data_IF_360136110978
#
_entry.id   IF_360136110978
#
_cell.length_a   1.000
_cell.length_b   1.000
_cell.length_c   1.000
_cell.angle_alpha   90.00
_cell.angle_beta   90.00
_cell.angle_gamma   90.00
#
_symmetry.space_group_name_H-M   'P 1'
#
loop_
_entity.id
_entity.type
_entity.pdbx_description
1 polymer ?
#
# COMPACT_ATOMS: atom_id res chain seq x y z
N UNK A 1 29.54 0.70 -22.26
CA UNK A 1 29.78 -0.36 -22.17
C UNK A 1 28.98 -0.97 -20.97
N UNK A 2 28.84 -0.19 -19.81
CA UNK A 2 27.92 -0.24 -18.51
C UNK A 2 26.72 -0.90 -18.83
N UNK A 3 25.44 -0.32 -20.10
CA UNK A 3 24.42 -0.44 -20.66
C UNK A 3 24.38 -1.85 -21.02
N UNK A 4 25.20 -2.54 -21.85
CA UNK A 4 24.94 -3.88 -22.61
C UNK A 4 25.32 -4.98 -21.78
N UNK A 5 25.76 -4.47 -19.99
CA UNK A 5 26.04 -5.43 -19.57
C UNK A 5 24.43 -5.80 -18.27
N UNK A 6 23.99 -4.98 -18.70
CA UNK A 6 22.89 -4.55 -17.65
C UNK A 6 21.66 -5.63 -18.72
N UNK A 7 21.52 -5.09 -20.03
CA UNK A 7 20.66 -5.36 -20.96
C UNK A 7 21.08 -7.42 -20.63
N UNK A 8 22.50 -7.35 -20.61
CA UNK A 8 22.42 -8.97 -20.61
C UNK A 8 22.29 -9.87 -19.13
N UNK A 9 22.52 -8.90 -18.32
CA UNK A 9 21.75 -9.55 -16.85
C UNK A 9 20.30 -9.55 -17.15
N UNK A 10 19.76 -8.97 -17.49
CA UNK A 10 18.01 -8.88 -17.56
C UNK A 10 17.55 -10.12 -18.60
N UNK A 11 18.54 -9.80 -19.54
CA UNK A 11 17.84 -11.40 -20.48
C UNK A 11 18.18 -12.56 -20.19
N UNK A 12 19.07 -12.49 -19.23
CA UNK A 12 19.36 -13.98 -18.26
C UNK A 12 18.19 -13.82 -17.32
N UNK A 13 18.18 -13.42 -16.88
CA UNK A 13 16.97 -13.79 -15.69
C UNK A 13 15.68 -13.80 -16.13
N UNK A 14 15.26 -13.27 -17.47
CA UNK A 14 14.45 -13.37 -18.15
C UNK A 14 14.54 -14.88 -18.53
N UNK A 15 15.16 -15.33 -19.37
CA UNK A 15 15.69 -16.87 -19.77
C UNK A 15 15.54 -17.95 -18.49
N UNK A 16 16.25 -17.35 -17.20
CA UNK A 16 15.78 -18.31 -15.93
C UNK A 16 14.34 -18.14 -15.62
N UNK A 17 14.01 -16.89 -15.40
CA UNK A 17 12.36 -17.12 -15.29
C UNK A 17 11.45 -17.94 -15.94
N UNK A 18 11.59 -17.91 -17.07
CA UNK A 18 11.22 -18.64 -18.16
C UNK A 18 11.35 -19.81 -18.38
N UNK A 19 12.69 -20.44 -17.93
CA UNK A 19 12.91 -21.61 -17.79
C UNK A 19 11.94 -22.24 -16.71
N UNK A 20 11.88 -21.54 -15.62
CA UNK A 20 11.26 -22.01 -14.44
C UNK A 20 9.84 -21.93 -14.21
N UNK A 21 9.40 -21.35 -15.04
CA UNK A 21 8.26 -21.37 -15.64
C UNK A 21 7.70 -22.31 -16.39
N UNK A 22 8.38 -22.96 -17.15
CA UNK A 22 8.53 -24.14 -18.03
C UNK A 22 9.15 -25.46 -17.73
N UNK A 23 9.58 -25.39 -16.54
CA UNK A 23 10.41 -26.64 -16.13
C UNK A 23 9.38 -27.56 -15.25
N UNK A 24 8.01 -27.61 -15.48
CA UNK A 24 7.46 -28.95 -14.87
C UNK A 24 7.57 -30.30 -15.86
N UNK A 25 8.50 -30.77 -14.98
CA UNK A 25 9.21 -32.15 -15.97
C UNK A 25 7.92 -32.63 -16.97
N UNK A 26 7.55 -32.78 -17.91
CA UNK A 26 6.78 -33.35 -19.06
C UNK A 26 6.73 -34.82 -18.53
N UNK A 27 5.98 -35.18 -18.14
CA UNK A 27 5.37 -36.52 -17.57
C UNK A 27 5.39 -37.16 -19.05
N UNK A 28 5.47 -38.79 -19.09
CA UNK A 28 5.41 -39.58 -19.76
C UNK A 28 4.24 -39.70 -20.57
N UNK A 29 4.16 -39.79 -21.76
CA UNK A 29 2.56 -40.96 -22.31
C UNK A 29 2.19 -41.52 -21.28
N UNK A 30 2.95 -42.99 -21.38
CA UNK A 30 2.60 -43.91 -20.24
C UNK A 30 2.25 -43.47 -18.42
N UNK A 31 2.41 -42.65 -18.10
CA UNK A 31 2.35 -41.91 -17.30
C UNK A 31 0.97 -41.37 -16.80
N UNK A 32 1.04 -40.54 -18.48
CA UNK A 32 0.03 -39.54 -18.47
C UNK A 32 -1.45 -40.46 -18.52
N UNK A 33 -1.55 -41.43 -19.30
CA UNK A 33 -2.39 -42.52 -19.25
C UNK A 33 -2.65 -43.57 -18.14
N UNK A 34 -1.60 -43.79 -17.08
CA UNK A 34 -1.65 -44.53 -16.04
C UNK A 34 -2.88 -43.53 -14.64
N UNK A 35 -2.03 -42.13 -14.58
CA UNK A 35 -2.88 -41.02 -14.38
C UNK A 35 -5.00 -40.78 -14.47
N UNK A 36 -5.09 -41.41 -15.86
CA UNK A 36 -6.62 -41.04 -16.64
C UNK A 36 -7.17 -42.70 -16.30
N UNK A 37 -6.58 -43.74 -16.29
CA UNK A 37 -7.24 -44.42 -15.60
C UNK A 37 -7.46 -44.79 -13.89
N UNK A 38 -6.35 -44.37 -13.45
CA UNK A 38 -6.72 -44.33 -12.42
C UNK A 38 -8.36 -43.14 -11.61
N UNK A 39 -8.55 -42.98 -12.40
CA UNK A 39 -9.97 -41.84 -12.34
C UNK A 39 -11.04 -43.04 -12.32
N UNK A 40 -11.04 -44.16 -12.86
CA UNK A 40 -11.61 -45.44 -12.62
C UNK A 40 -11.77 -46.00 -11.08
N UNK A 41 -11.02 -45.88 -9.80
CA UNK A 41 -10.72 -45.73 -8.85
C UNK A 41 -11.70 -45.06 -7.75
N UNK A 42 -11.90 -45.70 -6.76
CA UNK A 42 -13.26 -45.19 -5.59
C UNK A 42 -12.06 -43.79 -4.57
N UNK A 43 -11.03 -43.64 -5.14
CA UNK A 43 -9.98 -42.86 -4.15
C UNK A 43 -9.29 -41.95 -5.47
N UNK A 44 -10.32 -40.85 -5.63
CA UNK A 44 -9.67 -40.22 -6.64
C UNK A 44 -8.74 -38.93 -6.32
N UNK A 45 -8.69 -38.38 -5.07
CA UNK A 45 -8.15 -37.00 -4.33
C UNK A 45 -6.53 -37.34 -4.88
N UNK A 46 -5.83 -38.37 -4.94
CA UNK A 46 -4.49 -38.05 -5.42
C UNK A 46 -4.34 -37.80 -7.04
N UNK A 47 -5.12 -38.52 -7.29
CA UNK A 47 -4.97 -38.50 -9.04
C UNK A 47 -5.60 -36.35 -9.72
N UNK A 48 -6.69 -36.31 -8.77
CA UNK A 48 -7.33 -35.08 -9.17
C UNK A 48 -6.06 -34.31 -8.79
N UNK A 49 -5.47 -34.23 -7.79
CA UNK A 49 -3.95 -33.41 -7.57
C UNK A 49 -2.75 -33.78 -8.68
N UNK A 50 -2.95 -34.75 -9.10
CA UNK A 50 -1.37 -35.46 -9.89
C UNK A 50 -1.74 -34.39 -11.55
N UNK A 51 -3.23 -35.10 -11.83
CA UNK A 51 -3.80 -34.25 -13.13
C UNK A 51 -3.57 -32.78 -12.86
N UNK A 52 -3.89 -32.16 -12.03
CA UNK A 52 -3.87 -30.50 -11.74
C UNK A 52 -2.33 -30.22 -11.62
N UNK A 53 -1.03 -30.77 -11.32
CA UNK A 53 -0.24 -30.81 -10.92
C UNK A 53 1.01 -30.62 -12.79
N UNK A 54 0.62 -31.93 -13.29
CA UNK A 54 1.20 -32.18 -14.52
C UNK A 54 0.83 -31.40 -15.56
N UNK A 55 -1.10 -30.86 -15.31
CA UNK A 55 -1.49 -30.15 -16.51
C UNK A 55 -2.24 -31.15 -17.45
N UNK A 56 -2.47 -31.95 -17.21
CA UNK A 56 -3.02 -33.65 -18.03
C UNK A 56 -4.04 -33.13 -19.23
N UNK A 57 -4.20 -32.44 -19.98
CA UNK A 57 -5.94 -31.87 -20.57
C UNK A 57 -6.53 -33.61 -21.32
N UNK A 58 -5.93 -34.14 -21.47
CA UNK A 58 -5.74 -35.29 -22.51
C UNK A 58 -7.12 -35.96 -21.50
N UNK A 59 -7.07 -36.09 -20.16
CA UNK A 59 -7.83 -36.59 -19.00
C UNK A 59 -9.30 -36.20 -19.13
N UNK A 60 -9.41 -34.75 -19.91
CA UNK A 60 -10.56 -34.25 -20.32
C UNK A 60 -12.12 -34.75 -20.29
N UNK A 61 -11.85 -36.02 -21.22
CA UNK A 61 -13.10 -36.68 -21.83
C UNK A 61 -13.23 -37.74 -20.89
N UNK A 62 -12.31 -38.08 -19.98
CA UNK A 62 -12.30 -39.26 -19.01
C UNK A 62 -12.95 -38.76 -17.72
N UNK A 63 -12.53 -37.55 -17.10
CA UNK A 63 -13.62 -36.72 -16.59
C UNK A 63 -14.84 -36.63 -16.35
N UNK A 64 -15.03 -35.92 -17.49
CA UNK A 64 -16.40 -36.24 -18.02
C UNK A 64 -17.29 -37.39 -17.88
N UNK A 65 -16.75 -38.16 -18.24
CA UNK A 65 -17.44 -39.58 -18.06
C UNK A 65 -17.63 -39.94 -16.34
N UNK A 66 -16.74 -39.91 -15.76
CA UNK A 66 -16.92 -40.23 -14.49
C UNK A 66 -17.23 -39.17 -13.21
N UNK A 67 -17.22 -37.85 -13.52
CA UNK A 67 -17.93 -36.77 -12.99
C UNK A 67 -19.19 -37.30 -11.63
N UNK A 68 -19.62 -37.85 -12.38
CA UNK A 68 -21.14 -38.27 -11.71
C UNK A 68 -20.98 -39.77 -10.72
N UNK A 69 -19.66 -40.10 -10.68
CA UNK A 69 -19.67 -41.59 -9.85
C UNK A 69 -20.00 -41.03 -8.34
N UNK A 70 -20.93 -41.86 -8.31
CA UNK A 70 -21.84 -41.89 -6.58
C UNK A 70 -20.71 -41.95 -5.76
N UNK A 71 -19.46 -43.17 -6.29
CA UNK A 71 -18.52 -43.15 -4.91
C UNK A 71 -17.61 -42.00 -4.74
N UNK A 72 -17.46 -40.96 -5.36
CA UNK A 72 -16.94 -39.91 -5.40
C UNK A 72 -17.41 -38.88 -4.19
N UNK A 73 -16.57 -38.20 -3.45
CA UNK A 73 -16.53 -37.73 -2.35
C UNK A 73 -16.82 -36.31 -2.96
N UNK A 74 -18.23 -35.33 -2.35
CA UNK A 74 -18.26 -34.05 -2.93
C UNK A 74 -16.45 -32.80 -3.48
N UNK A 75 -15.95 -33.32 -2.81
CA UNK A 75 -14.54 -32.66 -2.43
C UNK A 75 -14.30 -33.15 -4.11
N UNK A 76 -13.91 -34.38 -4.38
CA UNK A 76 -13.26 -35.07 -5.40
C UNK A 76 -14.15 -34.38 -6.78
N UNK A 77 -15.48 -34.38 -6.41
CA UNK A 77 -16.69 -34.12 -7.58
C UNK A 77 -16.02 -32.73 -7.74
N UNK A 78 -15.99 -31.24 -7.15
CA UNK A 78 -15.28 -30.12 -7.31
C UNK A 78 -14.04 -30.48 -7.90
N UNK A 79 -13.09 -30.77 -7.47
CA UNK A 79 -11.79 -31.30 -8.01
C UNK A 79 -11.73 -31.32 -9.49
N UNK A 80 -13.06 -31.98 -10.12
CA UNK A 80 -12.72 -32.61 -11.07
C UNK A 80 -13.64 -31.60 -11.72
N UNK A 81 -14.49 -30.56 -11.22
CA UNK A 81 -15.12 -29.50 -11.82
C UNK A 81 -13.92 -28.57 -12.38
N UNK A 82 -13.19 -28.54 -11.45
CA UNK A 82 -12.32 -27.57 -11.95
C UNK A 82 -10.92 -27.56 -12.69
N UNK A 83 -10.87 -28.70 -12.89
CA UNK A 83 -9.92 -29.60 -13.92
C UNK A 83 -10.98 -29.20 -15.33
N UNK A 84 -11.94 -29.75 -15.39
CA UNK A 84 -13.15 -29.21 -16.37
C UNK A 84 -13.06 -28.13 -16.95
N UNK A 85 -12.93 -27.38 -16.09
CA UNK A 85 -13.11 -25.23 -16.32
C UNK A 85 -11.33 -25.69 -16.91
N UNK A 86 -10.72 -25.81 -16.06
CA UNK A 86 -8.86 -25.48 -16.55
C UNK A 86 -8.81 -26.26 -17.71
N UNK A 87 -9.42 -27.42 -18.06
CA UNK A 87 -8.93 -28.02 -19.47
C UNK A 87 -9.95 -27.45 -20.68
N UNK A 88 -10.81 -26.40 -20.52
CA UNK A 88 -11.80 -26.22 -21.39
C UNK A 88 -12.98 -27.01 -22.07
N UNK A 89 -13.55 -27.68 -21.02
CA UNK A 89 -14.55 -28.25 -21.26
C UNK A 89 -15.59 -27.94 -21.31
N UNK A 90 -16.05 -28.04 -22.80
CA UNK A 90 -17.86 -27.88 -23.01
C UNK A 90 -18.96 -27.98 -21.66
N UNK A 91 -18.59 -28.76 -21.32
CA UNK A 91 -19.29 -29.29 -20.15
C UNK A 91 -19.15 -28.81 -18.71
N UNK A 92 -18.17 -27.88 -18.83
CA UNK A 92 -17.95 -27.15 -17.29
C UNK A 92 -19.57 -26.08 -16.73
N UNK A 93 -19.79 -25.66 -17.95
CA UNK A 93 -21.14 -25.11 -17.53
C UNK A 93 -22.11 -25.33 -16.67
N UNK A 94 -22.76 -26.80 -17.46
CA UNK A 94 -23.65 -27.55 -16.88
C UNK A 94 -23.57 -28.29 -16.08
N UNK A 95 -22.24 -28.71 -16.09
CA UNK A 95 -21.91 -29.97 -14.70
C UNK A 95 -21.76 -28.73 -13.73
N UNK A 96 -21.47 -27.65 -13.42
CA UNK A 96 -21.72 -26.57 -12.48
C UNK A 96 -22.71 -26.23 -12.06
N UNK A 97 -23.76 -25.98 -12.60
CA UNK A 97 -24.86 -25.88 -12.04
C UNK A 97 -25.77 -27.03 -11.67
N UNK A 98 -25.50 -28.22 -12.26
CA UNK A 98 -26.26 -29.37 -11.86
C UNK A 98 -25.55 -30.01 -10.31
N UNK A 99 -24.22 -29.52 -10.63
CA UNK A 99 -23.43 -29.65 -9.20
C UNK A 99 -24.02 -29.14 -7.89
N UNK A 100 -24.51 -28.00 -8.11
CA UNK A 100 -24.99 -26.69 -7.28
C UNK A 100 -26.21 -27.39 -6.79
N UNK A 101 -27.18 -27.69 -7.97
CA UNK A 101 -28.46 -28.45 -7.57
C UNK A 101 -28.17 -29.86 -6.52
N UNK A 102 -27.18 -30.31 -7.17
CA UNK A 102 -27.37 -31.77 -6.46
C UNK A 102 -26.76 -31.79 -5.13
N UNK A 103 -25.92 -30.73 -4.79
CA UNK A 103 -25.43 -30.23 -3.37
C UNK A 103 -27.20 -29.59 -2.87
N UNK A 104 -27.81 -29.32 -2.95
CA UNK A 104 -29.31 -28.72 -2.86
C UNK A 104 -30.28 -30.36 -2.43
N UNK A 105 -30.06 -30.94 -2.87
CA UNK A 105 -31.33 -32.42 -3.00
C UNK A 105 -30.22 -33.04 -2.20
N UNK A 106 -28.94 -33.40 -2.04
CA UNK A 106 -28.90 -34.08 -1.36
C UNK A 106 -26.81 -34.14 -1.48
N UNK A 107 -27.22 -33.01 0.12
CA UNK A 107 -26.19 -32.28 0.89
C UNK A 107 -25.06 -33.23 1.33
N UNK A 108 -25.30 -34.52 2.12
CA UNK A 108 -23.83 -34.74 2.13
C UNK A 108 -23.60 -36.32 1.55
N UNK A 109 -23.92 -36.82 0.51
CA UNK A 109 -23.18 -38.15 -0.14
C UNK A 109 -22.63 -38.86 0.43
N UNK A 110 -21.38 -39.11 0.93
CA UNK A 110 -20.88 -40.39 1.94
C UNK A 110 -19.63 -39.76 2.48
N UNK A 111 -19.20 -38.44 2.57
CA UNK A 111 -18.58 -37.60 3.45
C UNK A 111 -17.99 -35.97 3.06
N UNK A 112 -19.06 -35.05 3.45
CA UNK A 112 -17.86 -33.85 3.78
C UNK A 112 -16.72 -33.80 4.37
N UNK A 113 -15.56 -33.49 4.29
CA UNK A 113 -14.28 -33.18 5.09
C UNK A 113 -14.42 -32.54 5.94
N UNK A 114 -15.63 -32.11 6.91
CA UNK A 114 -16.15 -30.94 7.94
C UNK A 114 -16.86 -29.20 7.12
N UNK A 115 -16.38 -29.57 5.55
CA UNK A 115 -16.72 -27.99 5.42
C UNK A 115 -17.90 -28.16 5.04
N UNK A 116 -19.12 -26.60 4.69
CA UNK A 116 -20.43 -26.88 4.27
C UNK A 116 -20.53 -26.91 3.16
N UNK A 117 -21.90 -27.80 2.96
CA UNK A 117 -22.42 -27.94 1.80
C UNK A 117 -22.53 -26.27 0.63
N UNK A 118 -22.79 -25.44 2.04
CA UNK A 118 -22.67 -24.09 1.10
C UNK A 118 -21.44 -23.52 0.41
N UNK A 119 -20.50 -23.96 1.28
CA UNK A 119 -18.90 -23.52 0.82
C UNK A 119 -18.62 -24.56 -0.45
N UNK A 120 -19.16 -25.34 -0.91
CA UNK A 120 -18.81 -26.14 -2.18
C UNK A 120 -20.09 -25.25 -3.49
N UNK A 121 -21.27 -25.07 -2.65
CA UNK A 121 -22.20 -24.01 -3.93
C UNK A 121 -21.46 -22.88 -4.47
N UNK A 122 -20.48 -22.36 -2.94
CA UNK A 122 -19.95 -21.28 -3.54
C UNK A 122 -18.94 -21.26 -4.54
N UNK A 123 -18.10 -22.51 -4.18
CA UNK A 123 -16.90 -22.52 -5.28
C UNK A 123 -17.22 -22.87 -6.79
N UNK A 124 -18.26 -23.75 -6.48
CA UNK A 124 -18.69 -24.06 -8.24
C UNK A 124 -19.25 -22.54 -8.61
N UNK A 125 -20.56 -21.94 -7.74
CA UNK A 125 -20.66 -20.33 -8.20
C UNK A 125 -19.57 -19.39 -9.14
N UNK A 126 -18.57 -19.59 -8.40
CA UNK A 126 -17.50 -18.72 -8.86
C UNK A 126 -16.82 -19.48 -10.30
N UNK A 127 -16.84 -20.74 -10.45
CA UNK A 127 -16.69 -21.12 -12.08
C UNK A 127 -17.58 -20.77 -12.81
N UNK A 128 -18.83 -20.82 -12.50
CA UNK A 128 -20.05 -20.31 -13.29
C UNK A 128 -19.44 -18.39 -13.55
N UNK A 129 -19.05 -17.81 -12.76
CA UNK A 129 -18.74 -16.41 -12.67
C UNK A 129 -17.48 -16.30 -13.54
N UNK A 130 -17.02 -17.00 -13.20
CA UNK A 130 -15.91 -17.35 -14.63
C UNK A 130 -15.61 -17.37 -16.02
N UNK A 131 -17.05 -18.25 -16.09
CA UNK A 131 -17.63 -18.05 -17.20
C UNK A 131 -18.58 -17.28 -17.66
N UNK A 132 -18.25 -16.18 -17.26
CA UNK A 132 -19.22 -14.95 -17.50
C UNK A 132 -21.36 -14.95 -16.73
N UNK A 133 -21.59 -16.31 -16.12
CA UNK A 133 -22.67 -16.22 -15.14
C UNK A 133 -22.49 -16.22 -13.88
N UNK A 134 -23.76 -15.04 -13.24
CA UNK A 134 -23.84 -14.58 -11.67
C UNK A 134 -25.10 -14.95 -11.66
N UNK A 135 -25.57 -15.98 -12.03
CA UNK A 135 -26.97 -16.15 -11.62
C UNK A 135 -27.25 -17.64 -10.27
N UNK A 136 -26.05 -17.46 -9.74
CA UNK A 136 -25.84 -18.00 -8.41
C UNK A 136 -24.91 -17.31 -7.44
N UNK A 137 -25.13 -16.01 -7.54
CA UNK A 137 -24.38 -14.99 -6.90
C UNK A 137 -24.67 -15.12 -5.55
N UNK A 138 -26.09 -15.24 -5.43
CA UNK A 138 -26.17 -15.24 -3.60
C UNK A 138 -26.03 -15.93 -2.92
N UNK A 139 -25.62 -17.30 -3.67
CA UNK A 139 -24.76 -18.28 -2.12
C UNK A 139 -23.95 -17.53 -1.40
N UNK A 140 -23.17 -16.62 -2.38
CA UNK A 140 -21.61 -16.37 -2.01
C UNK A 140 -22.39 -15.65 -0.66
N UNK A 141 -23.20 -14.66 -0.42
CA UNK A 141 -24.02 -13.62 0.33
C UNK A 141 -24.70 -14.63 1.44
N UNK A 142 -25.61 -15.79 0.89
CA UNK A 142 -25.61 -16.69 2.45
C UNK A 142 -24.65 -17.01 2.76
N UNK A 143 -23.40 -17.53 2.40
CA UNK A 143 -22.20 -18.28 2.69
C UNK A 143 -21.61 -17.24 4.15
N UNK A 144 -21.24 -16.05 3.22
CA UNK A 144 -20.76 -14.96 4.44
C UNK A 144 -21.79 -14.77 5.83
N UNK A 145 -22.88 -14.94 5.49
CA UNK A 145 -23.75 -14.77 6.38
C UNK A 145 -23.66 -15.74 7.79
N UNK A 146 -23.48 -16.99 7.32
CA UNK A 146 -23.20 -18.42 8.18
C UNK A 146 -21.86 -18.36 8.65
N UNK A 147 -20.86 -17.81 7.86
CA UNK A 147 -19.62 -18.82 8.49
C UNK A 147 -18.83 -17.28 9.14
N UNK A 148 -19.46 -16.01 9.26
CA UNK A 148 -19.15 -14.74 9.73
C UNK A 148 -18.40 -14.80 11.23
N UNK A 149 -17.11 -14.16 11.53
CA UNK A 149 -16.64 -13.55 10.77
C UNK A 149 -15.48 -14.42 9.75
N UNK A 150 -15.34 -15.52 9.44
CA UNK A 150 -14.54 -16.02 8.72
C UNK A 150 -14.76 -15.85 7.15
N UNK A 151 -13.70 -15.31 6.81
CA UNK A 151 -13.67 -14.81 5.24
C UNK A 151 -12.34 -15.06 5.06
N UNK A 152 -12.47 -15.57 3.66
CA UNK A 152 -11.28 -15.72 3.22
C UNK A 152 -10.60 -15.02 2.06
N UNK A 153 -9.32 -15.49 1.52
CA UNK A 153 -9.22 -14.79 0.10
C UNK A 153 -9.98 -15.02 -0.95
N UNK A 154 -10.53 -16.27 -1.59
CA UNK A 154 -11.57 -16.74 -2.11
C UNK A 154 -12.88 -16.20 -2.30
N UNK A 155 -13.19 -15.69 -1.42
CA UNK A 155 -14.44 -15.29 -0.71
C UNK A 155 -14.55 -13.30 -1.62
N UNK A 156 -13.66 -12.65 -1.34
CA UNK A 156 -13.10 -11.62 -1.13
C UNK A 156 -12.79 -11.48 -2.73
N UNK A 157 -11.85 -12.24 -3.35
CA UNK A 157 -12.03 -12.29 -4.97
C UNK A 157 -13.19 -12.35 -5.63
N UNK A 158 -14.12 -13.07 -4.46
CA UNK A 158 -15.80 -13.69 -5.61
C UNK A 158 -16.47 -11.92 -5.23
N UNK A 159 -16.14 -11.30 -4.33
CA UNK A 159 -16.82 -10.08 -3.96
C UNK A 159 -16.23 -9.29 -4.80
N UNK A 160 -15.46 -8.93 -4.94
CA UNK A 160 -14.17 -8.13 -6.05
C UNK A 160 -15.02 -8.17 -7.60
N UNK A 161 -14.98 -9.43 -7.63
CA UNK A 161 -15.49 -9.95 -9.70
C UNK A 161 -17.48 -9.15 -9.48
N UNK A 162 -18.15 -9.39 -8.45
CA UNK A 162 -19.72 -8.71 -8.36
C UNK A 162 -19.47 -7.40 -8.38
N UNK A 163 -18.81 -6.66 -7.56
CA UNK A 163 -18.45 -5.29 -7.85
C UNK A 163 -18.15 -4.29 -9.22
N UNK A 164 -16.94 -5.21 -9.64
CA UNK A 164 -17.10 -4.86 -11.05
C UNK A 164 -17.64 -5.65 -12.01
N UNK A 165 -18.51 -6.72 -11.78
CA UNK A 165 -19.71 -6.93 -13.30
C UNK A 165 -20.80 -6.98 -13.06
N UNK A 166 -21.37 -6.95 -12.07
CA UNK A 166 -23.01 -6.93 -11.39
C UNK A 166 -23.37 -5.88 -10.73
N UNK A 167 -23.91 -4.89 -11.42
CA UNK A 167 -24.14 -3.43 -10.89
C UNK A 167 -25.62 -3.75 -9.65
N UNK A 168 -26.33 -4.91 -9.50
CA UNK A 168 -27.03 -5.20 -9.06
C UNK A 168 -26.50 -5.64 -7.38
N UNK A 169 -25.95 -6.64 -7.65
CA UNK A 169 -24.67 -6.52 -6.32
C UNK A 169 -23.88 -5.70 -5.39
N UNK A 170 -23.68 -4.84 -6.63
CA UNK A 170 -22.68 -3.51 -6.03
C UNK A 170 -22.57 -3.31 -4.19
N UNK A 171 -23.88 -2.43 -4.00
CA UNK A 171 -24.08 -2.03 -2.50
C UNK A 171 -23.69 -3.38 -1.71
N UNK A 172 -23.97 -4.45 -2.05
CA UNK A 172 -23.68 -5.37 -1.06
C UNK A 172 -22.12 -6.26 -1.34
N UNK A 173 -21.74 -6.54 -2.12
CA UNK A 173 -20.51 -6.13 -2.43
C UNK A 173 -19.57 -5.64 -1.17
N UNK A 174 -19.76 -4.40 -1.75
CA UNK A 174 -18.87 -3.24 -0.92
C UNK A 174 -19.11 -3.23 0.51
N UNK A 175 -20.34 -3.56 0.97
CA UNK A 175 -20.75 -3.33 2.59
C UNK A 175 -20.28 -4.91 3.10
N UNK A 176 -20.20 -5.61 2.68
CA UNK A 176 -19.83 -7.40 2.85
C UNK A 176 -18.06 -6.85 2.70
N UNK A 177 -16.90 -6.42 2.00
CA UNK A 177 -15.78 -5.82 1.99
C UNK A 177 -15.75 -4.80 3.12
N UNK A 178 -16.23 -4.14 3.08
CA UNK A 178 -15.86 -2.94 4.62
C UNK A 178 -16.33 -3.93 5.91
N UNK A 179 -17.22 -4.78 6.28
CA UNK A 179 -17.36 -5.23 7.08
C UNK A 179 -16.35 -6.44 7.36
N UNK A 180 -15.60 -6.99 5.65
CA UNK A 180 -14.55 -7.73 6.22
C UNK A 180 -13.38 -7.01 6.76
N UNK A 181 -12.87 -6.08 6.34
CA UNK A 181 -11.96 -4.90 6.81
C UNK A 181 -12.03 -4.30 8.11
N UNK A 182 -12.85 -4.66 8.60
CA UNK A 182 -13.04 -4.02 10.25
C UNK A 182 -13.07 -5.23 10.93
N UNK A 183 -13.52 -6.43 10.71
CA UNK A 183 -13.80 -7.40 11.69
C UNK A 183 -13.57 -8.66 11.19
N UNK A 184 -13.10 -9.10 10.15
CA UNK A 184 -12.47 -10.47 9.96
C UNK A 184 -11.23 -11.37 10.52
N UNK A 185 -11.10 -12.18 10.95
CA UNK A 185 -10.32 -12.80 12.15
C UNK A 185 -8.80 -12.65 11.79
N UNK A 186 -8.29 -12.51 10.28
CA UNK A 186 -7.51 -13.17 9.82
C UNK A 186 -7.19 -11.34 9.35
N UNK A 187 -5.82 -10.96 9.92
CA UNK A 187 -5.70 -9.73 9.08
C UNK A 187 -4.55 -9.42 7.83
N UNK A 188 -4.87 -10.34 7.40
CA UNK A 188 -4.32 -10.60 6.02
C UNK A 188 -5.84 -10.31 4.69
N UNK A 189 -6.56 -11.06 5.74
CA UNK A 189 -7.77 -10.86 4.63
C UNK A 189 -8.50 -9.61 4.72
N UNK A 190 -8.54 -8.46 5.99
CA UNK A 190 -8.44 -7.49 6.13
C UNK A 190 -8.04 -6.59 5.32
N UNK A 191 -6.67 -6.86 5.37
CA UNK A 191 -5.82 -6.30 4.42
C UNK A 191 -6.23 -6.42 2.86
N UNK A 192 -6.39 -7.52 2.84
CA UNK A 192 -7.09 -7.84 0.90
C UNK A 192 -8.40 -7.28 0.63
N UNK A 193 -9.23 -6.95 1.64
CA UNK A 193 -10.20 -6.55 1.14
C UNK A 193 -10.34 -5.38 1.11
N UNK A 194 -9.56 -4.53 2.35
CA UNK A 194 -9.45 -3.06 1.94
C UNK A 194 -8.39 -2.68 0.33
N UNK A 195 -7.84 -3.73 -0.02
CA UNK A 195 -6.87 -3.65 -1.48
C UNK A 195 -7.97 -3.38 -2.53
N UNK A 196 -9.06 -4.04 -2.32
CA UNK A 196 -10.09 -4.35 -3.39
C UNK A 196 -10.48 -3.55 -3.17
N UNK A 197 -11.62 -2.83 -1.86
CA UNK A 197 -12.22 -1.60 -2.03
C UNK A 197 -11.42 -0.58 -2.47
N UNK A 198 -10.51 -0.53 -2.28
CA UNK A 198 -9.34 0.78 -2.50
C UNK A 198 -9.09 1.03 -4.03
N UNK A 199 -8.75 -0.40 -4.46
CA UNK A 199 -8.74 -0.27 -6.48
C UNK A 199 -10.24 0.14 -6.99
N UNK A 200 -11.09 -0.04 -6.40
CA UNK A 200 -12.05 0.41 -6.92
C UNK A 200 -12.90 1.50 -6.61
N UNK A 201 -12.93 2.07 -5.32
CA UNK A 201 -13.47 3.52 -5.15
C UNK A 201 -12.53 4.36 -3.78
N UNK A 202 -11.14 5.03 -4.37
CA UNK A 202 -10.47 5.25 -4.02
C UNK A 202 -10.91 6.72 -2.26
N UNK A 203 -11.96 7.84 -2.95
CA UNK A 203 -12.03 8.86 -2.48
C UNK A 203 -13.14 8.13 -1.18
N UNK A 204 -13.95 6.93 -1.76
CA UNK A 204 -15.11 6.75 -0.36
C UNK A 204 -14.58 6.08 1.06
N UNK A 205 -13.31 5.46 -0.33
CA UNK A 205 -12.42 4.61 1.71
C UNK A 205 -11.90 5.13 2.85
N UNK A 206 -11.71 6.50 2.04
CA UNK A 206 -11.14 7.58 3.09
C UNK A 206 -11.20 7.31 4.36
N UNK A 207 -12.24 7.36 5.08
CA UNK A 207 -12.93 7.72 6.36
C UNK A 207 -12.44 6.14 6.96
N UNK A 208 -12.83 5.13 6.60
CA UNK A 208 -12.39 3.84 6.55
C UNK A 208 -10.95 3.37 6.90
N UNK A 209 -9.96 4.14 5.90
CA UNK A 209 -8.59 3.73 6.32
C UNK A 209 -8.17 4.92 7.45
N UNK A 210 -8.65 6.13 7.46
CA UNK A 210 -8.29 6.81 8.65
C UNK A 210 -9.02 5.82 10.17
N UNK A 211 -9.70 5.28 9.97
CA UNK A 211 -10.24 4.53 11.09
C UNK A 211 -9.07 3.62 11.59
N UNK A 212 -8.91 2.60 10.13
CA UNK A 212 -7.80 1.49 10.41
C UNK A 212 -6.62 2.16 10.95
N UNK A 213 -6.28 3.17 10.14
CA UNK A 213 -4.90 3.45 10.90
C UNK A 213 -4.88 4.04 12.74
N UNK A 214 -6.03 4.17 12.91
CA UNK A 214 -6.10 5.33 14.34
C UNK A 214 -6.19 3.48 15.37
N UNK A 215 -6.83 3.12 14.76
CA UNK A 215 -7.75 1.51 15.48
C UNK A 215 -7.81 -0.03 15.28
N UNK A 216 -6.88 -0.06 14.36
CA UNK A 216 -6.55 -1.15 14.19
C UNK A 216 -5.20 -1.97 15.01
N UNK A 217 -5.64 -3.18 15.70
CA UNK A 217 -4.51 -3.74 15.94
C UNK A 217 -3.13 -4.48 15.24
N UNK A 218 -3.58 -4.73 14.36
CA UNK A 218 -2.58 -4.92 13.13
C UNK A 218 -1.74 -3.85 12.99
N UNK A 219 -0.09 -3.83 12.68
CA UNK A 219 0.39 -2.71 12.53
C UNK A 219 0.34 -2.62 10.91
N UNK A 220 0.39 -3.93 10.30
CA UNK A 220 0.52 -3.59 8.41
C UNK A 220 -0.52 -3.49 8.10
N UNK A 221 -1.73 -3.52 8.71
CA UNK A 221 -2.94 -2.78 8.35
C UNK A 221 -2.98 -1.51 8.50
N UNK A 222 -2.23 -1.06 9.81
CA UNK A 222 -2.28 0.63 9.95
C UNK A 222 -1.03 1.07 8.85
N UNK A 223 0.00 0.24 8.74
CA UNK A 223 1.28 0.49 8.05
C UNK A 223 0.78 1.23 6.43
N UNK A 224 -0.43 0.24 6.16
CA UNK A 224 -0.42 0.52 4.53
C UNK A 224 -1.70 1.44 4.64
N UNK A 225 -2.66 1.54 5.71
CA UNK A 225 -3.51 2.86 5.75
C UNK A 225 -2.69 4.08 5.57
N UNK A 226 -1.72 4.01 6.80
CA UNK A 226 -0.56 5.12 6.22
C UNK A 226 0.11 5.55 5.09
N UNK A 227 0.41 4.75 4.84
CA UNK A 227 1.25 5.04 3.14
C UNK A 227 -0.22 5.42 2.12
N UNK A 228 -0.95 4.82 1.84
CA UNK A 228 -2.12 5.06 0.99
C UNK A 228 -2.59 6.50 1.56
N UNK A 229 -2.55 6.78 2.76
CA UNK A 229 -3.56 8.21 3.35
C UNK A 229 -2.20 9.44 2.84
N UNK A 230 -0.91 9.17 3.34
CA UNK A 230 0.01 10.11 2.97
C UNK A 230 0.78 10.78 1.64
N UNK A 231 0.76 9.45 0.68
CA UNK A 231 0.84 9.87 -0.57
C UNK A 231 -0.27 10.38 -1.32
N UNK A 232 -1.18 10.10 -1.67
CA UNK A 232 -2.49 10.90 -2.11
C UNK A 232 -2.84 11.66 -1.30
N UNK A 233 -3.41 11.48 -0.58
CA UNK A 233 -4.73 12.81 0.49
C UNK A 233 -3.80 13.28 1.88
N UNK A 234 -3.39 13.95 1.57
CA UNK A 234 -2.32 15.18 2.45
C UNK A 234 -3.13 16.07 2.98
N UNK A 235 -4.41 15.89 3.76
CA UNK A 235 -4.87 16.74 4.05
C UNK A 235 -4.62 16.99 5.86
N UNK A 236 -4.90 18.02 6.69
CA UNK A 236 -5.13 18.25 7.70
C UNK A 236 -5.34 17.55 9.04
N UNK A 237 -6.37 16.53 8.41
CA UNK A 237 -6.62 15.54 9.44
C UNK A 237 -5.92 14.57 9.90
N UNK A 238 -5.12 13.91 8.31
CA UNK A 238 -4.42 12.85 8.06
C UNK A 238 -3.01 13.50 9.27
N UNK A 239 -2.66 15.08 8.61
CA UNK A 239 -1.93 15.68 9.48
C UNK A 239 -2.08 15.80 10.88
N UNK A 240 -2.41 16.13 11.03
CA UNK A 240 -3.39 15.48 13.12
C UNK A 240 -3.76 14.26 13.26
N UNK A 241 -3.81 13.41 13.10
CA UNK A 241 -3.71 11.88 13.39
C UNK A 241 -2.00 11.40 13.49
N UNK A 242 -1.49 12.08 12.15
CA UNK A 242 0.43 11.26 12.39
C UNK A 242 0.56 12.01 13.75
N UNK A 243 0.23 13.37 14.30
CA UNK A 243 0.83 13.81 15.16
C UNK A 243 0.64 13.18 16.97
N UNK A 244 -1.13 12.74 16.76
CA UNK A 244 -1.69 12.19 17.85
C UNK A 244 -1.22 10.88 18.25
N UNK A 245 -0.95 10.24 17.10
CA UNK A 245 -0.21 8.73 17.26
C UNK A 245 0.82 8.63 17.00
N UNK A 246 1.96 9.09 17.02
CA UNK A 246 3.56 9.51 17.31
C UNK A 246 3.84 8.83 18.38
N UNK A 247 3.67 9.43 19.33
CA UNK A 247 3.67 9.07 20.67
C UNK A 247 2.88 7.54 21.20
N UNK A 248 2.32 7.66 20.74
CA UNK A 248 0.91 6.48 21.05
C UNK A 248 0.95 5.05 20.70
N UNK A 249 1.42 5.13 19.61
CA UNK A 249 1.31 3.58 18.69
C UNK A 249 2.13 2.69 19.33
N UNK A 250 1.99 1.55 19.32
CA UNK A 250 2.43 0.40 20.18
C UNK A 250 3.54 0.24 19.95
N UNK A 251 3.76 -0.09 18.02
CA UNK A 251 4.84 -0.42 17.08
C UNK A 251 5.79 0.36 16.98
N UNK A 252 6.84 0.84 17.12
CA UNK A 252 8.09 1.11 16.96
C UNK A 252 8.17 1.88 15.46
N UNK A 253 8.14 0.57 14.24
CA UNK A 253 8.30 0.55 13.27
C UNK A 253 7.45 1.61 12.83
N UNK A 254 5.97 1.71 13.05
CA UNK A 254 5.42 2.64 12.76
C UNK A 254 5.55 4.24 13.38
N UNK A 255 6.26 4.08 14.43
CA UNK A 255 6.07 5.47 14.63
C UNK A 255 7.24 5.92 13.98
N UNK A 256 8.38 5.00 13.46
CA UNK A 256 9.06 5.71 12.89
C UNK A 256 8.94 6.04 11.19
N UNK A 257 7.97 5.30 11.02
CA UNK A 257 7.33 5.49 9.43
C UNK A 257 6.58 6.96 9.67
N UNK A 258 5.60 6.85 10.79
CA UNK A 258 4.95 8.25 11.27
C UNK A 258 6.17 9.53 10.58
N UNK A 259 6.66 9.50 11.53
CA UNK A 259 8.08 10.82 11.92
C UNK A 259 8.55 10.67 11.13
N UNK A 260 8.73 9.78 9.88
CA UNK A 260 9.04 9.73 8.50
C UNK A 260 8.40 10.35 7.37
N UNK A 261 7.25 10.07 7.72
CA UNK A 261 5.84 11.26 6.89
C UNK A 261 5.87 12.72 7.04
N UNK A 262 6.09 12.70 8.39
CA UNK A 262 6.10 13.98 9.14
C UNK A 262 7.17 15.04 8.63
N UNK A 263 8.59 14.46 8.50
CA UNK A 263 9.32 15.25 7.87
C UNK A 263 9.71 15.38 6.87
N UNK A 264 8.97 14.45 5.51
CA UNK A 264 9.04 14.56 4.08
C UNK A 264 8.31 14.18 3.40
N UNK A 265 6.90 13.86 3.75
CA UNK A 265 5.78 13.92 2.69
C UNK A 265 4.82 15.49 3.46
N UNK A 266 4.98 15.65 4.38
CA UNK A 266 4.44 17.22 5.37
C UNK A 266 5.62 18.22 5.02
N UNK A 267 6.23 18.25 5.76
CA UNK A 267 7.77 18.71 5.71
C UNK A 267 7.77 20.15 6.79
N UNK A 268 7.07 20.44 6.93
CA UNK A 268 6.61 22.20 7.73
C UNK A 268 7.85 22.11 8.78
N UNK A 269 8.10 23.30 9.07
CA UNK A 269 9.11 23.95 10.27
C UNK A 269 8.60 23.01 11.79
N UNK A 270 7.30 23.03 11.50
CA UNK A 270 6.24 22.89 13.05
C UNK A 270 6.50 21.22 12.90
N UNK A 271 6.69 19.99 12.32
CA UNK A 271 6.73 18.50 11.80
C UNK A 271 8.18 18.32 12.27
N UNK A 272 9.30 19.09 11.80
CA UNK A 272 10.75 18.87 12.00
C UNK A 272 10.81 19.22 13.73
N UNK A 273 10.23 20.29 14.25
CA UNK A 273 10.22 20.55 15.77
C UNK A 273 9.56 19.20 16.29
N UNK A 274 8.33 19.18 15.80
CA UNK A 274 8.01 17.88 16.63
C UNK A 274 7.88 16.80 16.53
N UNK A 275 8.62 16.60 15.07
CA UNK A 275 9.40 15.29 15.82
C UNK A 275 10.84 15.09 16.53
N UNK A 276 11.35 16.54 16.45
CA UNK A 276 12.76 16.47 17.21
C UNK A 276 12.29 16.60 18.68
N UNK A 277 11.25 17.05 19.37
CA UNK A 277 11.19 17.61 20.60
C UNK A 277 10.49 15.37 20.92
N UNK A 278 9.90 14.93 19.79
CA UNK A 278 9.59 13.42 20.33
C UNK A 278 11.01 12.44 20.52
N UNK A 279 11.80 13.25 20.03
CA UNK A 279 13.10 12.04 19.55
C UNK A 279 13.42 11.52 20.99
N UNK A 280 13.66 12.48 22.04
CA UNK A 280 14.35 12.32 23.68
C UNK A 280 13.74 10.55 24.04
N UNK A 281 12.05 10.72 24.29
CA UNK A 281 10.99 10.17 24.35
C UNK A 281 11.16 8.55 23.44
N UNK A 282 11.86 8.41 22.57
CA UNK A 282 11.45 6.97 21.86
C UNK A 282 12.71 6.22 22.55
N UNK A 283 11.72 4.74 23.24
CA UNK A 283 12.59 3.65 23.48
C UNK A 283 13.25 3.06 22.87
N UNK A 284 12.93 2.21 21.54
CA UNK A 284 13.47 1.54 20.55
C UNK A 284 14.71 2.44 20.15
N UNK A 285 16.12 2.07 20.81
CA UNK A 285 17.32 2.49 20.18
C UNK A 285 17.29 2.64 18.58
N UNK A 286 17.27 1.02 17.94
CA UNK A 286 16.89 1.64 16.12
C UNK A 286 16.46 2.47 15.98
N UNK A 287 15.07 2.46 16.45
CA UNK A 287 14.25 3.76 15.78
C UNK A 287 15.07 5.05 16.09
N UNK A 288 15.14 5.12 17.12
CA UNK A 288 15.83 6.69 18.18
C UNK A 288 17.16 6.81 16.80
N UNK A 289 18.22 6.05 16.76
CA UNK A 289 19.05 6.04 15.93
C UNK A 289 19.14 6.46 14.61
N UNK A 290 17.98 5.53 14.20
CA UNK A 290 17.33 5.78 12.36
C UNK A 290 16.68 7.17 12.29
N UNK A 291 15.65 7.44 12.86
CA UNK A 291 15.25 9.08 13.39
C UNK A 291 16.51 9.78 13.58
N UNK A 292 17.26 10.00 14.57
CA UNK A 292 18.76 11.34 14.41
C UNK A 292 19.58 10.97 13.12
N UNK A 293 19.83 10.13 12.71
CA UNK A 293 20.39 10.23 11.37
C UNK A 293 19.58 11.02 10.39
N UNK A 294 18.30 10.42 10.12
CA UNK A 294 17.18 11.28 9.49
C UNK A 294 17.59 12.93 9.75
N UNK A 295 17.12 13.14 10.80
CA UNK A 295 17.35 14.40 11.52
C UNK A 295 18.19 15.35 11.04
N UNK A 296 19.40 13.91 11.03
CA UNK A 296 21.23 15.36 10.90
C UNK A 296 20.86 15.49 9.55
N UNK A 297 20.80 14.45 8.80
CA UNK A 297 20.84 14.69 7.39
C UNK A 297 19.28 15.38 6.43
N UNK A 298 18.21 15.73 7.49
CA UNK A 298 17.21 16.71 6.89
C UNK A 298 17.79 18.16 6.16
N UNK A 299 17.31 18.71 4.90
CA UNK A 299 16.73 19.13 4.07
C UNK A 299 15.36 19.97 4.42
N UNK A 300 14.94 21.40 4.39
CA UNK A 300 13.55 21.54 3.95
C UNK A 300 13.40 21.11 2.44
N UNK A 301 11.73 21.07 2.82
CA UNK A 301 11.50 20.03 1.41
C UNK A 301 12.02 21.49 0.24
N UNK A 302 12.55 21.24 -1.37
CA UNK A 302 12.29 22.24 -2.26
C UNK A 302 10.50 23.45 -2.48
N UNK A 303 10.22 24.14 -2.24
CA UNK A 303 9.04 24.69 -2.40
C UNK A 303 8.97 24.71 -4.44
N UNK A 304 7.34 24.61 -4.37
CA UNK A 304 7.15 24.36 -5.70
C UNK A 304 7.67 25.55 -6.86
N UNK A 305 7.97 24.92 -7.81
CA UNK A 305 8.10 25.82 -8.89
C UNK A 305 7.74 26.94 -9.46
N UNK A 306 6.12 26.63 -9.16
CA UNK A 306 5.11 27.32 -9.22
C UNK A 306 5.21 28.68 -8.51
N UNK A 307 5.74 28.63 -7.32
CA UNK A 307 5.63 29.50 -5.98
C UNK A 307 7.17 30.63 -6.70
N UNK A 308 5.93 32.00 -6.56
CA UNK A 308 7.27 33.13 -6.88
C UNK A 308 8.20 33.77 -6.23
N UNK A 309 9.37 33.96 -6.42
CA UNK A 309 10.29 34.49 -5.59
C UNK A 309 9.89 35.85 -4.47
N UNK A 310 9.07 36.30 -4.77
CA UNK A 310 8.04 36.92 -3.76
C UNK A 310 7.66 36.41 -2.48
N UNK A 311 6.85 35.46 -3.10
CA UNK A 311 6.87 34.37 -2.29
C UNK A 311 7.77 34.01 -1.24
N UNK A 312 8.21 33.39 -1.98
CA UNK A 312 9.27 32.31 -1.19
C UNK A 312 10.04 33.40 -0.15
N UNK A 313 10.20 34.70 -0.69
CA UNK A 313 11.00 35.55 0.30
C UNK A 313 10.06 35.65 1.30
N UNK A 314 8.78 36.21 1.25
CA UNK A 314 7.51 36.19 2.45
C UNK A 314 7.64 34.99 2.98
N UNK A 315 7.76 33.66 2.54
CA UNK A 315 7.71 32.31 3.36
C UNK A 315 9.21 32.74 4.35
N UNK A 316 9.98 32.56 3.67
CA UNK A 316 11.62 33.39 4.82
C UNK A 316 11.47 33.82 5.74
N UNK A 317 10.89 35.38 5.41
CA UNK A 317 10.37 36.10 6.66
C UNK A 317 9.90 35.57 7.95
N UNK A 318 8.46 34.88 7.25
CA UNK A 318 7.81 33.83 7.96
C UNK A 318 8.32 32.91 8.78
N UNK A 319 9.74 32.45 8.18
CA UNK A 319 10.15 31.09 9.17
C UNK A 319 11.16 31.82 9.97
N UNK A 320 11.77 32.86 9.42
CA UNK A 320 12.65 33.91 10.55
C UNK A 320 12.04 33.79 12.10
N UNK A 321 10.50 34.88 11.76
CA UNK A 321 9.94 34.60 12.78
C UNK A 321 9.48 33.79 13.78
N UNK A 322 9.73 32.25 13.49
CA UNK A 322 8.86 30.97 13.44
C UNK A 322 10.27 30.62 14.31
N UNK A 323 11.74 30.71 13.58
CA UNK A 323 12.64 29.54 14.69
C UNK A 323 12.94 31.29 15.85
N UNK A 324 12.90 32.30 15.94
CA UNK A 324 12.97 33.05 16.81
C UNK A 324 12.33 32.13 18.07
N UNK A 325 11.02 32.25 17.25
CA UNK A 325 10.05 31.75 18.75
C UNK A 325 10.34 30.75 19.01
N UNK A 326 10.83 29.67 18.36
CA UNK A 326 10.95 28.65 18.68
C UNK A 326 12.50 28.39 19.34
N UNK A 327 13.59 29.48 19.79
CA UNK A 327 14.45 29.76 20.18
C UNK A 327 15.95 29.20 19.50
N UNK A 328 15.18 29.22 18.21
CA UNK A 328 16.34 28.47 17.41
C UNK A 328 16.95 29.70 16.83
N UNK A 329 16.94 30.85 17.27
CA UNK A 329 17.90 32.12 16.42
C UNK A 329 18.09 32.74 18.35
N UNK A 330 19.17 33.13 17.55
CA UNK A 330 19.47 34.76 18.65
C UNK A 330 18.38 35.55 19.11
N UNK A 331 18.81 36.84 19.56
CA UNK A 331 18.24 37.82 20.18
C UNK A 331 17.45 38.43 19.09
N UNK A 332 16.52 39.19 19.52
CA UNK A 332 15.53 40.17 18.57
C UNK A 332 16.09 40.80 17.75
N UNK A 333 17.44 41.62 18.38
CA UNK A 333 18.28 42.43 17.64
C UNK A 333 19.02 41.85 15.99
N UNK A 334 19.51 40.26 16.27
CA UNK A 334 19.63 39.77 15.14
C UNK A 334 18.82 39.30 14.19
N UNK A 335 17.31 38.61 14.54
CA UNK A 335 16.20 38.72 14.02
C UNK A 335 15.84 40.17 12.94
N UNK A 336 15.95 41.00 13.39
CA UNK A 336 15.26 41.93 12.81
C UNK A 336 16.51 42.49 12.04
N UNK A 337 17.59 41.91 12.03
CA UNK A 337 18.92 42.66 11.03
C UNK A 337 18.57 41.26 9.56
N UNK A 338 18.60 40.43 9.78
CA UNK A 338 18.37 39.63 9.08
C UNK A 338 16.87 39.53 8.07
N UNK A 339 15.72 40.18 8.70
CA UNK A 339 14.40 40.59 7.90
C UNK A 339 14.84 41.81 7.46
N UNK A 340 15.30 42.57 8.27
CA UNK A 340 15.79 43.92 6.92
C UNK A 340 16.54 43.51 5.58
N UNK A 341 17.14 42.88 5.88
CA UNK A 341 18.24 41.75 4.35
C UNK A 341 16.91 41.66 3.62
N UNK A 342 15.84 40.76 3.92
CA UNK A 342 15.19 40.11 3.30
C UNK A 342 13.99 41.17 2.89
N UNK A 343 13.93 41.99 3.45
CA UNK A 343 12.95 42.99 3.07
C UNK A 343 13.24 44.06 1.84
N UNK A 344 14.77 44.44 2.06
CA UNK A 344 15.65 44.89 0.81
C UNK A 344 15.70 44.16 -0.23
N UNK A 345 15.97 42.95 -0.17
CA UNK A 345 15.95 41.87 -1.19
C UNK A 345 14.64 41.89 -1.96
N UNK A 346 13.35 41.79 -1.18
CA UNK A 346 12.01 41.97 -1.88
C UNK A 346 11.64 43.25 -2.39
N UNK A 347 12.50 44.42 -1.94
CA UNK A 347 12.17 45.67 -2.65
C UNK A 347 13.10 46.01 -3.85
N UNK A 348 14.12 45.38 -4.31
CA UNK A 348 15.04 45.15 -5.60
C UNK A 348 14.40 44.45 -6.44
N UNK A 349 13.63 42.82 -5.81
CA UNK A 349 13.11 42.33 -6.88
C UNK A 349 12.23 43.12 -7.44
N UNK A 350 10.95 43.95 -6.52
CA UNK A 350 9.62 44.71 -7.02
C UNK A 350 10.22 45.99 -8.08
N UNK A 351 11.34 46.16 -7.68
CA UNK A 351 11.94 47.01 -9.07
C UNK A 351 12.21 46.59 -10.22
N UNK A 352 11.79 45.31 -10.07
CA UNK A 352 12.88 44.66 -11.55
C UNK A 352 14.29 44.41 -11.35
N UNK A 353 15.14 44.58 -10.05
CA UNK A 353 16.72 43.87 -10.12
C UNK A 353 16.65 43.10 -9.30
N UNK A 354 16.60 41.92 -9.87
CA UNK A 354 16.69 40.11 -10.00
C UNK A 354 18.24 39.94 -9.37
N UNK A 355 18.63 40.63 -9.97
CA UNK A 355 20.52 41.07 -9.34
C UNK A 355 21.13 41.38 -7.77
N UNK A 356 20.26 42.45 -8.00
CA UNK A 356 20.59 43.07 -6.33
C UNK A 356 19.52 42.47 -5.25
N UNK A 357 18.39 41.56 -6.19
CA UNK A 357 17.88 40.69 -5.29
C UNK A 357 18.96 39.74 -4.67
N UNK A 358 19.36 39.00 -5.57
CA UNK A 358 20.27 38.04 -5.22
C UNK A 358 21.90 38.54 -4.62
N UNK A 359 22.19 39.36 -4.35
CA UNK A 359 23.06 39.64 -3.66
C UNK A 359 22.73 39.99 -2.07
N UNK A 360 21.36 40.56 -2.05
CA UNK A 360 20.61 40.10 -0.18
C UNK A 360 20.72 39.28 0.07
N UNK A 361 19.89 37.97 -1.12
CA UNK A 361 19.66 37.00 -0.47
C UNK A 361 21.10 36.13 0.14
N UNK A 362 22.14 36.48 -0.90
CA UNK A 362 23.04 35.67 -0.50
C UNK A 362 23.50 36.67 1.22
N UNK A 363 23.70 37.63 0.79
CA UNK A 363 24.33 38.28 2.13
C UNK A 363 23.60 38.05 3.51
N UNK A 364 22.07 37.36 3.42
CA UNK A 364 21.35 36.97 4.65
C UNK A 364 21.60 35.71 4.21
N UNK A 365 22.21 34.57 3.31
CA UNK A 365 22.65 33.49 3.78
C UNK A 365 23.63 33.14 4.38
N UNK A 366 24.45 34.43 3.90
CA UNK A 366 26.39 34.12 4.57
C UNK A 366 25.93 34.86 5.89
N UNK A 367 25.48 35.67 6.26
CA UNK A 367 25.29 35.93 7.78
C UNK A 367 24.83 34.84 8.55
N UNK A 368 23.62 34.15 8.21
CA UNK A 368 23.30 33.06 8.98
C UNK A 368 24.73 31.89 8.92
N UNK A 369 25.25 31.41 8.12
CA UNK A 369 26.25 30.68 8.06
C UNK A 369 27.25 30.74 9.18
N UNK A 370 27.68 32.57 8.76
CA UNK A 370 28.78 32.45 9.34
C UNK A 370 28.52 32.74 11.46
N UNK A 371 27.20 33.10 11.50
CA UNK A 371 27.28 33.08 12.98
C UNK A 371 26.16 31.24 13.47
N UNK A 372 25.93 30.94 12.73
CA UNK A 372 26.27 29.07 12.98
C UNK A 372 27.51 28.52 13.00
N UNK A 373 28.22 29.09 12.32
CA UNK A 373 29.76 28.35 12.38
C UNK A 373 30.84 28.95 13.91
N UNK A 374 30.11 30.04 14.34
CA UNK A 374 31.02 30.60 15.32
C UNK A 374 30.39 30.22 16.50
N UNK A 375 30.19 28.92 16.72
CA UNK A 375 29.39 28.28 18.03
C UNK A 375 30.29 28.55 19.11
N UNK A 376 31.26 28.95 19.30
CA UNK A 376 31.94 29.38 20.30
C UNK A 376 32.15 30.74 20.80
N UNK A 377 31.31 31.76 20.41
CA UNK A 377 31.66 32.94 20.90
C UNK A 377 30.51 33.11 22.01
N UNK A 378 30.97 34.05 23.00
CA UNK A 378 30.03 34.67 23.73
C UNK A 378 28.82 35.52 23.65
N UNK A 379 29.24 35.87 22.18
CA UNK A 379 27.83 36.57 21.27
C UNK A 379 26.54 36.17 22.01
N UNK A 380 25.18 37.04 21.78
CA UNK A 380 23.94 36.64 21.76
C UNK A 380 23.95 36.23 20.96
N UNK A 381 24.43 36.43 19.30
CA UNK A 381 23.92 36.01 18.35
C UNK A 381 24.18 34.67 18.24
N UNK A 382 23.16 33.40 17.70
CA UNK A 382 23.80 32.54 17.58
C UNK A 382 22.24 31.69 16.37
N UNK A 383 22.60 30.71 16.09
CA UNK A 383 21.86 30.15 15.00
C UNK A 383 21.82 28.52 15.55
N UNK A 384 20.89 28.06 15.69
CA UNK A 384 20.79 26.46 16.28
C UNK A 384 21.38 25.61 14.65
N UNK A 385 21.66 24.56 14.71
CA UNK A 385 21.81 23.88 13.86
C UNK A 385 20.00 23.36 12.78
N UNK A 386 18.67 23.18 13.68
CA UNK A 386 17.82 23.40 12.94
C UNK A 386 17.53 25.00 12.86
N UNK A 387 17.68 25.93 13.09
CA UNK A 387 17.63 26.84 12.76
C UNK A 387 18.29 27.33 11.43
N UNK A 388 19.47 26.97 11.37
CA UNK A 388 20.63 26.83 10.16
C UNK A 388 19.89 26.38 8.97
N UNK A 389 19.32 25.26 9.17
CA UNK A 389 18.46 24.44 7.74
C UNK A 389 17.60 24.80 7.50
N UNK A 390 17.07 25.67 8.34
CA UNK A 390 15.72 26.07 7.64
C UNK A 390 15.90 27.27 7.08
N UNK A 391 16.50 28.00 7.57
CA UNK A 391 17.07 29.58 7.25
C UNK A 391 18.14 29.47 5.90
N UNK A 392 18.93 28.38 6.03
CA UNK A 392 20.40 28.59 4.50
C UNK A 392 19.31 27.58 3.32
N UNK A 393 18.61 27.20 3.44
CA UNK A 393 18.12 25.82 2.64
C UNK A 393 17.01 26.33 1.91
N UNK A 394 15.91 27.21 2.64
CA UNK A 394 15.52 28.57 1.75
C UNK A 394 15.19 29.28 1.35
N UNK A 395 17.19 30.00 1.70
CA UNK A 395 17.67 31.07 0.73
C UNK A 395 18.56 30.47 -0.39
N UNK A 396 18.90 29.41 -0.36
CA UNK A 396 19.27 28.61 -1.32
C UNK A 396 18.30 28.32 -2.42
N UNK A 397 17.10 28.07 -2.12
CA UNK A 397 16.32 27.76 -3.28
C UNK A 397 15.96 28.99 -3.81
N UNK A 398 15.66 30.06 -3.42
CA UNK A 398 15.43 31.50 -3.91
C UNK A 398 16.67 31.93 -4.62
N UNK A 399 17.84 31.52 -4.43
CA UNK A 399 19.26 31.99 -4.87
C UNK A 399 19.54 30.82 -6.17
N UNK A 400 18.57 29.93 -6.33
CA UNK A 400 18.59 29.03 -7.27
C UNK A 400 17.66 29.49 -8.73
N UNK A 401 16.90 30.03 -7.82
CA UNK A 401 15.81 30.99 -8.99
C UNK A 401 15.89 32.34 -9.59
N UNK A 402 16.90 32.97 -9.14
CA UNK A 402 17.09 33.96 -9.48
C UNK A 402 18.70 33.97 -10.62
N UNK A 403 18.28 35.17 -11.54
CA UNK A 403 19.36 34.96 -12.63
C UNK A 403 21.00 35.31 -12.05
N UNK A 404 21.77 34.87 -12.86
CA UNK A 404 23.39 34.59 -12.18
C UNK A 404 24.11 35.58 -13.05
N UNK A 405 24.58 36.03 -12.31
CA UNK A 405 25.86 37.43 -12.74
C UNK A 405 26.48 36.79 -14.33
#
# INVERSE_FOLDING_TARGET
MKINFIIRIIFVSVLFCISSLYSQEEISWEEKQRLINQLDSSDVGGVISSLREYNVTEAKEKIEQVFWNSNFRRSDQYGLLELLYRFGSYLTYDYALAYIDTLEVNPFGNNTFGLSVLYYQVLASEILMKLGDYSKADLVFEYLQYEYPKISQTEISILEKLLNNVPEYYELAKTELQRAILEADVNRDRYYALEVLYNHNQQEIIPLMKQIFMEDEDPTNRLWALDSLTIKYKDEEVHNFLKQRLSQDPDSYLRYKIAMKLLYSFGNLSDYKFVSDYLPGEQNIEINDGLLINISAYKPRVPDYSASNIDLLNSLTSITDTIYNYNWLGDLQFKDELQSILQSAKTNLQKGDSLACRVKVKEFQDLVGNVYKDSLNTDPRFVTVEGWKFLYWNAQYILDRLSKP
#
